data_IF_516994035151
#
_entry.id   IF_516994035151
#
_cell.length_a   1.000
_cell.length_b   1.000
_cell.length_c   1.000
_cell.angle_alpha   90.00
_cell.angle_beta   90.00
_cell.angle_gamma   90.00
#
_symmetry.space_group_name_H-M   'P 1'
#
loop_
_entity.id
_entity.type
_entity.pdbx_description
1 polymer ?
#
# COMPACT_ATOMS: atom_id res chain seq x y z
N UNK A 1 -3.73 -19.66 1.22
CA UNK A 1 -2.72 -18.75 1.50
C UNK A 1 -2.58 -18.36 2.53
N UNK A 2 -3.40 -17.89 3.05
CA UNK A 2 -3.17 -16.62 4.21
C UNK A 2 -4.03 -17.80 5.55
N UNK A 3 -4.37 -18.49 5.63
CA UNK A 3 -4.82 -19.54 6.67
C UNK A 3 -3.23 -19.68 7.43
N UNK A 4 -3.76 -19.80 8.71
CA UNK A 4 -2.34 -19.73 9.63
C UNK A 4 -1.58 -19.04 9.60
N UNK A 5 -1.92 -18.04 8.90
CA UNK A 5 -0.54 -16.96 8.56
C UNK A 5 -0.85 -15.25 9.11
N UNK A 6 0.36 -14.71 9.54
CA UNK A 6 0.56 -13.47 10.48
C UNK A 6 0.59 -12.28 9.78
N UNK A 7 -0.20 -11.29 8.89
CA UNK A 7 -0.19 -10.23 7.81
C UNK A 7 -0.12 -9.06 8.47
N UNK A 8 1.12 -8.61 8.50
CA UNK A 8 0.73 -6.67 8.23
C UNK A 8 0.40 -6.13 7.39
N UNK A 9 -0.42 -5.14 7.60
CA UNK A 9 -0.72 -4.36 6.42
C UNK A 9 -0.86 -2.96 6.54
N UNK A 10 0.52 -2.39 6.62
CA UNK A 10 0.51 -0.79 6.19
C UNK A 10 0.21 0.06 5.56
N UNK A 11 -0.67 1.28 5.95
CA UNK A 11 -1.86 1.71 5.37
C UNK A 11 -3.12 1.42 5.07
N UNK A 12 -3.09 -0.14 6.28
CA UNK A 12 -4.27 -0.42 5.80
C UNK A 12 -5.49 0.43 6.17
N UNK A 13 -5.73 1.02 6.22
CA UNK A 13 -7.19 2.35 6.21
C UNK A 13 -7.36 2.97 5.23
N UNK A 14 -6.56 2.48 4.47
CA UNK A 14 -6.20 3.19 2.85
C UNK A 14 -7.53 2.11 2.09
N UNK A 15 -7.95 2.68 0.53
CA UNK A 15 -9.15 2.39 -0.07
C UNK A 15 -8.43 1.00 -0.76
N UNK A 16 -7.09 0.52 -1.02
CA UNK A 16 -6.41 -0.57 -1.38
C UNK A 16 -6.53 -1.46 0.17
N UNK A 17 -5.86 -0.79 0.83
CA UNK A 17 -5.46 -1.60 2.07
C UNK A 17 -6.89 -2.41 2.99
N UNK A 18 -7.99 -1.74 2.86
CA UNK A 18 -8.92 -2.11 3.24
C UNK A 18 -9.91 -2.94 2.59
N UNK A 19 -9.33 -3.01 1.37
CA UNK A 19 -10.17 -4.34 0.46
C UNK A 19 -9.21 -5.23 0.11
N UNK A 20 -7.96 -5.35 0.25
CA UNK A 20 -6.80 -6.43 0.71
C UNK A 20 -7.77 -7.12 1.83
N UNK A 21 -7.61 -6.52 3.03
CA UNK A 21 -8.22 -7.00 4.66
C UNK A 21 -8.94 -7.52 4.28
N UNK A 22 -10.38 -7.26 3.73
CA UNK A 22 -11.41 -8.01 3.74
C UNK A 22 -11.31 -9.21 2.71
N UNK A 23 -10.59 -9.36 1.61
CA UNK A 23 -10.46 -10.54 1.26
C UNK A 23 -9.58 -11.74 1.89
N UNK A 24 -8.56 -11.47 2.10
CA UNK A 24 -7.65 -12.05 3.24
C UNK A 24 -8.26 -12.73 4.55
N UNK A 25 -9.74 -12.04 5.44
CA UNK A 25 -10.59 -12.49 6.29
C UNK A 25 -11.30 -13.69 5.94
N UNK A 26 -11.45 -14.01 4.42
CA UNK A 26 -11.98 -14.72 3.60
C UNK A 26 -11.15 -16.25 4.18
N UNK A 27 -9.79 -15.87 3.82
CA UNK A 27 -9.07 -17.58 3.63
C UNK A 27 -8.74 -17.91 5.58
N UNK A 28 -9.54 -17.28 6.79
CA UNK A 28 -8.91 -17.49 7.96
C UNK A 28 -7.21 -17.33 8.53
N UNK A 29 -7.32 -16.01 8.56
CA UNK A 29 -5.58 -15.80 8.61
C UNK A 29 -5.35 -15.97 9.90
N UNK A 30 -4.37 -16.29 10.53
CA UNK A 30 -4.11 -16.13 12.15
C UNK A 30 -4.41 -15.05 12.53
N UNK A 31 -3.46 -13.41 12.08
CA UNK A 31 -3.92 -12.29 12.92
C UNK A 31 -3.58 -11.33 11.48
N UNK A 32 -4.57 -10.44 11.52
CA UNK A 32 -4.22 -9.07 10.44
C UNK A 32 -3.79 -8.43 11.30
N UNK A 33 -2.26 -7.45 11.19
CA UNK A 33 -2.02 -6.19 11.98
C UNK A 33 -2.61 -5.37 11.06
N UNK A 34 -3.31 -4.11 11.11
CA UNK A 34 -3.73 -2.95 10.43
C UNK A 34 -2.65 -1.83 11.05
N UNK A 35 -2.23 -1.29 10.28
CA UNK A 35 -0.76 -0.19 10.96
C UNK A 35 -1.26 0.99 9.99
N UNK A 36 -1.46 1.99 10.58
CA UNK A 36 -1.76 3.12 9.85
C UNK A 36 -1.88 4.58 10.87
N UNK A 37 -2.01 5.52 10.62
CA UNK A 37 -1.67 7.17 11.25
C UNK A 37 -2.85 7.43 11.82
N UNK A 38 -4.07 7.20 10.48
CA UNK A 38 -5.54 7.61 11.40
C UNK A 38 -6.30 6.97 11.89
N UNK A 39 -6.49 7.53 13.18
CA UNK A 39 -7.17 6.79 14.59
C UNK A 39 -8.37 6.70 13.88
N UNK A 40 -9.11 7.56 13.46
CA UNK A 40 -10.59 7.74 12.69
C UNK A 40 -11.21 6.79 12.20
N UNK A 41 -10.12 6.75 10.98
CA UNK A 41 -10.21 5.27 10.09
C UNK A 41 -10.31 3.94 10.80
N UNK A 42 -9.21 3.97 11.61
CA UNK A 42 -9.15 2.67 12.21
C UNK A 42 -10.44 2.27 13.18
N UNK A 43 -11.33 3.14 14.08
CA UNK A 43 -12.29 3.00 14.79
C UNK A 43 -13.21 2.28 13.64
N UNK A 44 -13.49 3.45 12.64
CA UNK A 44 -14.65 3.01 11.86
C UNK A 44 -14.28 1.80 10.68
N UNK A 45 -13.44 1.18 10.81
CA UNK A 45 -12.85 0.01 9.93
C UNK A 45 -13.36 -1.10 11.08
N UNK A 46 -12.73 -0.70 12.74
CA UNK A 46 -12.94 -1.77 13.09
C UNK A 46 -14.54 -2.36 13.81
N UNK A 47 -15.14 -0.84 13.71
CA UNK A 47 -16.64 -1.09 13.66
C UNK A 47 -17.25 -2.07 12.46
N UNK A 48 -16.52 -1.57 11.41
CA UNK A 48 -17.30 -2.58 9.83
C UNK A 48 -16.74 -3.94 10.42
N UNK A 49 -15.85 -3.99 10.21
CA UNK A 49 -14.75 -5.42 10.12
C UNK A 49 -15.42 -6.48 11.12
N UNK A 50 -15.68 -6.12 12.54
CA UNK A 50 -16.00 -6.97 13.45
C UNK A 50 -15.25 -8.29 13.42
N UNK A 51 -13.98 -8.64 13.11
CA UNK A 51 -13.29 -9.71 12.78
C UNK A 51 -12.23 -9.72 14.18
N UNK A 52 -12.43 -10.70 14.85
CA UNK A 52 -11.06 -11.17 15.81
C UNK A 52 -9.43 -11.54 15.55
N UNK A 53 -9.45 -11.85 14.41
CA UNK A 53 -8.37 -11.80 14.22
C UNK A 53 -7.69 -10.38 13.84
N UNK A 54 -8.18 -9.39 13.49
CA UNK A 54 -7.58 -8.18 13.17
C UNK A 54 -7.45 -7.44 14.18
N UNK A 55 -6.13 -7.06 14.05
CA UNK A 55 -5.35 -5.90 15.16
C UNK A 55 -5.01 -4.89 14.78
N UNK A 56 -5.09 -3.54 15.47
CA UNK A 56 -5.51 -2.04 15.22
C UNK A 56 -4.24 -1.39 15.77
N UNK A 57 -3.37 -0.82 15.03
CA UNK A 57 -2.01 -0.20 15.66
C UNK A 57 -1.99 0.93 14.65
N UNK A 58 -2.40 2.35 15.35
CA UNK A 58 -1.69 3.54 15.30
C UNK A 58 -0.13 3.91 15.50
N UNK A 59 0.30 4.11 13.68
CA UNK A 59 1.81 4.53 13.83
C UNK A 59 2.05 4.75 12.47
N UNK A 60 3.10 5.42 12.49
CA UNK A 60 4.16 6.00 11.09
C UNK A 60 5.05 5.28 10.53
N UNK A 61 5.04 4.99 8.90
CA UNK A 61 6.00 3.59 8.46
C UNK A 61 7.62 4.87 8.86
N UNK A 62 7.45 5.70 9.70
CA UNK A 62 9.02 6.42 9.78
C UNK A 62 9.47 6.02 11.16
N UNK A 63 8.44 5.43 12.33
CA UNK A 63 8.93 4.90 13.47
C UNK A 63 9.44 3.70 13.12
N UNK A 64 10.94 3.01 12.68
CA UNK A 64 11.31 2.15 13.08
C UNK A 64 11.38 1.18 13.72
N UNK A 65 11.00 1.85 15.13
CA UNK A 65 11.02 0.71 16.82
C UNK A 65 9.68 0.55 16.92
N UNK A 66 8.66 1.03 16.19
CA UNK A 66 7.38 0.68 16.83
C UNK A 66 7.25 -0.34 15.31
N UNK A 67 7.78 -0.22 14.17
CA UNK A 67 7.90 -1.19 12.99
C UNK A 67 8.20 -2.50 13.45
N UNK A 68 9.50 -2.33 13.89
CA UNK A 68 10.21 -4.02 14.43
C UNK A 68 9.78 -4.51 15.09
N UNK A 69 8.84 -3.73 16.42
CA UNK A 69 8.27 -4.81 17.46
C UNK A 69 6.90 -5.13 17.07
N UNK A 70 5.86 -4.71 15.95
CA UNK A 70 4.55 -5.16 15.84
C UNK A 70 4.92 -5.95 14.26
N UNK A 71 6.61 -6.60 13.67
CA UNK A 71 7.03 -7.44 12.83
C UNK A 71 7.02 -8.68 13.76
N UNK A 72 7.50 -8.78 15.24
CA UNK A 72 7.46 -9.77 15.44
C UNK A 72 6.53 -10.97 15.71
N UNK A 73 6.73 -12.57 15.06
CA UNK A 73 5.95 -14.05 14.59
C UNK A 73 4.78 -12.54 13.11
N UNK A 74 5.33 -12.19 12.28
CA UNK A 74 5.15 -11.94 10.78
C UNK A 74 5.28 -12.65 9.87
N UNK A 75 4.85 -13.23 9.17
CA UNK A 75 4.76 -14.01 8.32
C UNK A 75 5.01 -13.06 6.68
N UNK A 76 3.96 -12.43 6.37
CA UNK A 76 3.77 -11.25 5.40
C UNK A 76 4.02 -9.86 5.74
N UNK A 77 4.34 -9.10 5.03
CA UNK A 77 3.84 -7.66 4.87
C UNK A 77 3.54 -7.15 3.78
N UNK A 78 2.29 -6.08 3.31
CA UNK A 78 1.75 -5.85 2.40
C UNK A 78 1.75 -4.52 2.57
N UNK A 79 2.76 -3.75 2.14
CA UNK A 79 3.41 -2.37 2.33
C UNK A 79 2.21 -1.56 1.30
N UNK A 80 1.41 -0.81 1.93
CA UNK A 80 0.19 -0.05 1.00
C UNK A 80 0.47 1.38 1.66
N UNK A 81 1.28 1.79 2.76
CA UNK A 81 1.40 3.16 3.05
C UNK A 81 2.47 4.08 2.30
N UNK A 82 1.89 5.20 1.65
CA UNK A 82 2.17 5.98 1.06
C UNK A 82 1.42 7.32 1.08
N UNK A 83 2.44 8.50 0.52
CA UNK A 83 1.76 9.97 -0.45
C UNK A 83 1.38 9.61 -1.54
N UNK A 84 0.37 9.82 -2.11
CA UNK A 84 -0.08 9.27 -3.47
C UNK A 84 -0.54 10.58 -4.48
N UNK A 85 -1.25 11.81 -3.49
CA UNK A 85 -1.89 12.50 -4.57
C UNK A 85 -0.34 13.65 -5.14
N UNK A 86 0.04 13.67 -6.60
CA UNK A 86 0.65 14.27 -7.27
C UNK A 86 0.82 15.49 -6.52
N UNK A 87 -0.38 16.51 -6.94
CA UNK A 87 -0.11 18.18 -6.40
C UNK A 87 0.41 18.29 -4.65
N UNK A 88 0.10 17.30 -3.99
CA UNK A 88 0.14 17.24 -2.49
C UNK A 88 1.71 16.97 -2.42
N UNK A 89 2.25 16.00 -2.96
CA UNK A 89 3.86 15.59 -3.13
C UNK A 89 4.41 16.79 -3.64
N UNK A 90 4.34 17.42 -4.71
CA UNK A 90 5.16 18.39 -5.18
C UNK A 90 5.22 19.23 -4.42
N UNK A 91 4.41 20.06 -3.73
CA UNK A 91 4.30 20.87 -2.32
C UNK A 91 5.02 20.63 -1.21
N UNK A 92 5.10 19.15 -1.10
CA UNK A 92 5.81 18.24 0.14
C UNK A 92 7.05 17.24 -0.57
N UNK A 93 8.16 17.45 -0.79
CA UNK A 93 8.69 16.62 -1.92
C UNK A 93 9.93 15.65 -0.59
N UNK A 94 10.08 16.87 0.65
CA UNK A 94 10.59 16.09 1.66
C UNK A 94 9.80 14.74 2.63
N UNK A 95 8.39 15.71 2.99
CA UNK A 95 8.27 14.51 3.45
C UNK A 95 7.45 12.99 3.11
N UNK A 96 7.12 12.92 1.30
CA UNK A 96 6.88 12.36 0.44
C UNK A 96 8.48 11.49 0.65
N UNK A 97 9.76 11.48 0.23
CA UNK A 97 10.96 11.07 0.82
C UNK A 97 11.18 9.86 1.97
N UNK A 98 10.54 10.73 2.58
CA UNK A 98 10.38 10.35 4.36
C UNK A 98 9.64 9.05 4.20
N UNK A 99 8.23 9.43 3.84
CA UNK A 99 7.27 8.43 3.94
C UNK A 99 7.49 7.56 2.99
N UNK A 100 7.57 7.45 1.68
CA UNK A 100 7.52 7.05 0.80
C UNK A 100 9.58 5.86 0.80
N UNK A 101 10.05 6.35 0.47
CA UNK A 101 11.31 5.60 0.33
C UNK A 101 11.72 5.50 1.93
N UNK A 102 12.43 6.25 2.75
CA UNK A 102 12.73 6.05 4.44
C UNK A 102 11.66 5.39 4.79
N UNK A 103 10.11 5.12 4.93
CA UNK A 103 9.22 4.46 5.21
C UNK A 103 8.96 3.28 4.70
N UNK A 104 9.29 2.72 3.52
CA UNK A 104 9.97 1.59 2.70
C UNK A 104 11.30 0.64 3.00
N UNK A 105 12.22 1.98 3.06
CA UNK A 105 13.50 1.23 3.85
C UNK A 105 13.21 0.74 5.19
N UNK A 106 12.56 1.68 6.27
CA UNK A 106 12.29 0.95 7.52
C UNK A 106 11.26 -0.28 7.03
N UNK A 107 10.35 -0.18 6.35
CA UNK A 107 9.72 -1.47 6.72
C UNK A 107 10.95 -2.71 6.22
N UNK A 108 11.73 -2.65 5.37
CA UNK A 108 12.19 -3.83 4.34
C UNK A 108 13.35 -4.07 5.68
N UNK A 109 13.90 -3.23 6.39
CA UNK A 109 14.96 -3.41 7.15
C UNK A 109 14.17 -4.08 8.82
N UNK A 110 13.25 -3.54 8.95
CA UNK A 110 12.38 -4.31 10.44
C UNK A 110 11.94 -5.64 9.92
N UNK A 111 11.63 -6.20 8.55
CA UNK A 111 11.28 -7.30 8.08
C UNK A 111 12.44 -8.24 8.06
N UNK A 112 13.38 -7.73 7.68
CA UNK A 112 14.83 -8.68 7.24
C UNK A 112 15.31 -8.86 9.20
N UNK A 113 15.41 -7.79 9.84
CA UNK A 113 15.66 -8.32 11.51
C UNK A 113 14.53 -9.51 11.94
N UNK A 114 13.25 -9.15 11.64
CA UNK A 114 12.31 -10.17 12.20
C UNK A 114 12.27 -11.52 11.56
N UNK A 115 12.55 -11.82 10.43
CA UNK A 115 12.78 -12.92 9.53
C UNK A 115 11.51 -13.06 9.01
N UNK A 116 10.96 -11.85 8.52
CA UNK A 116 9.21 -12.36 7.87
C UNK A 116 9.56 -12.89 6.36
N UNK A 117 8.80 -13.27 5.65
CA UNK A 117 9.23 -14.49 4.44
C UNK A 117 8.92 -13.84 3.33
N UNK A 118 8.32 -12.77 3.14
CA UNK A 118 7.89 -11.96 1.91
C UNK A 118 7.58 -10.74 2.37
N UNK A 119 7.72 -9.52 1.74
CA UNK A 119 7.35 -7.96 1.79
C UNK A 119 6.90 -7.85 0.35
N UNK A 120 5.52 -7.04 0.32
CA UNK A 120 4.93 -6.68 -1.32
C UNK A 120 5.13 -5.07 -1.21
N UNK A 121 5.75 -4.66 -2.07
CA UNK A 121 5.51 -2.71 -1.62
C UNK A 121 4.78 -2.37 -3.11
N UNK A 122 4.01 -1.39 -2.76
CA UNK A 122 3.74 -1.29 -4.21
C UNK A 122 3.92 0.54 -5.05
N UNK A 123 4.22 -0.10 -6.28
CA UNK A 123 4.60 1.08 -6.53
C UNK A 123 3.90 1.52 -7.72
N UNK A 124 3.69 1.83 -9.23
CA UNK A 124 3.04 2.80 -9.58
C UNK A 124 3.31 2.97 -11.02
N UNK A 125 2.67 3.15 -12.06
CA UNK A 125 3.08 2.98 -13.59
C UNK A 125 3.86 4.04 -13.66
N UNK A 126 3.68 5.46 -12.76
CA UNK A 126 3.96 6.56 -12.92
C UNK A 126 5.51 6.48 -12.50
N UNK A 127 6.18 5.74 -12.31
CA UNK A 127 7.77 5.11 -11.88
C UNK A 127 8.39 4.39 -13.20
N UNK A 128 7.68 4.31 -14.06
CA UNK A 128 8.14 3.70 -15.44
C UNK A 128 9.11 5.74 -16.21
N UNK A 129 8.53 6.31 -15.92
CA UNK A 129 9.44 7.61 -16.67
C UNK A 129 8.49 8.75 -16.22
N UNK A 130 9.48 9.03 -14.94
CA UNK A 130 8.83 9.64 -13.34
C UNK A 130 8.87 11.27 -13.78
N UNK A 131 8.01 12.03 -14.16
CA UNK A 131 7.76 13.32 -14.37
C UNK A 131 7.24 14.11 -13.36
N UNK A 132 7.10 13.57 -12.19
CA UNK A 132 6.78 14.33 -11.28
C UNK A 132 7.17 13.80 -9.60
N UNK A 133 7.59 14.15 -8.41
CA UNK A 133 8.02 13.90 -7.40
C UNK A 133 7.39 12.48 -6.98
N UNK A 134 6.18 12.85 -6.80
CA UNK A 134 5.65 11.04 -6.61
C UNK A 134 6.07 10.30 -7.35
N UNK A 135 6.00 9.86 -8.55
CA UNK A 135 6.48 8.82 -9.81
C UNK A 135 8.20 8.84 -9.67
N UNK A 136 8.83 9.95 -8.79
CA UNK A 136 10.33 9.40 -8.92
C UNK A 136 10.21 9.39 -7.47
N UNK A 137 9.98 9.57 -6.16
CA UNK A 137 9.81 8.38 -5.06
C UNK A 137 9.69 6.85 -5.45
N UNK A 138 8.65 6.73 -6.20
CA UNK A 138 8.39 5.01 -6.56
C UNK A 138 9.56 4.85 -7.21
N UNK A 139 10.10 5.40 -8.25
CA UNK A 139 11.08 4.77 -9.06
C UNK A 139 12.54 4.68 -8.15
N UNK A 140 12.67 5.68 -7.58
CA UNK A 140 13.67 4.89 -6.30
C UNK A 140 13.83 3.77 -5.42
N UNK A 141 12.37 3.48 -5.05
CA UNK A 141 11.94 2.35 -4.00
C UNK A 141 12.00 1.23 -4.90
N UNK A 142 11.71 1.26 -6.55
CA UNK A 142 11.67 -0.29 -6.92
C UNK A 142 13.53 -0.61 -7.32
N UNK A 143 13.62 0.88 -7.02
CA UNK A 143 15.82 0.62 -7.81
C UNK A 143 16.39 -0.02 -5.68
N UNK A 144 15.91 0.52 -4.89
CA UNK A 144 16.35 -0.27 -3.22
C UNK A 144 16.00 -1.42 -3.99
N UNK A 145 14.59 -2.06 -3.93
CA UNK A 145 14.25 -3.45 -3.47
C UNK A 145 15.58 -4.08 -4.80
N UNK A 146 15.81 -3.80 -5.84
CA UNK A 146 16.21 -4.79 -7.34
C UNK A 146 17.61 -4.87 -6.70
N UNK A 147 18.55 -4.02 -5.92
CA UNK A 147 20.07 -3.54 -5.88
C UNK A 147 20.22 -4.44 -4.33
N UNK A 148 19.48 -4.43 -3.35
CA UNK A 148 19.72 -5.12 -2.55
C UNK A 148 19.82 -6.12 -2.13
N UNK A 149 20.49 -6.97 -1.59
CA UNK A 149 21.26 -8.39 -1.03
C UNK A 149 20.11 -8.40 0.70
N UNK A 150 18.99 -8.21 0.29
CA UNK A 150 17.99 -8.52 1.19
C UNK A 150 17.74 -10.00 1.93
N UNK A 151 18.03 -10.09 3.04
CA UNK A 151 17.71 -11.23 3.63
C UNK A 151 16.22 -11.91 3.77
N UNK A 152 15.30 -10.98 3.33
CA UNK A 152 13.85 -11.08 3.04
C UNK A 152 13.59 -11.02 1.53
N UNK A 153 12.43 -12.16 0.82
CA UNK A 153 11.79 -11.48 -0.21
C UNK A 153 11.28 -10.69 -0.32
N UNK A 154 11.78 -9.58 -1.47
CA UNK A 154 10.91 -7.76 -1.23
C UNK A 154 10.22 -8.09 -3.08
N UNK A 155 9.10 -8.07 -3.15
CA UNK A 155 8.21 -7.82 -4.44
C UNK A 155 7.80 -6.44 -4.34
N UNK A 156 7.99 -5.79 -5.65
CA UNK A 156 7.65 -4.44 -6.22
C UNK A 156 6.39 -4.93 -7.00
N UNK A 157 5.37 -4.67 -6.67
CA UNK A 157 4.17 -4.36 -7.61
C UNK A 157 4.15 -3.11 -8.30
N UNK A 158 3.55 -2.82 -9.73
CA UNK A 158 3.16 -1.84 -9.86
C UNK A 158 1.86 -2.25 -10.13
N UNK A 159 1.30 -0.63 -9.87
CA UNK A 159 -0.25 -0.59 -10.20
C UNK A 159 -0.54 0.41 -11.35
N UNK A 160 -1.45 0.46 -12.09
CA UNK A 160 -2.07 1.30 -13.10
C UNK A 160 -2.86 2.28 -11.71
N UNK A 161 -3.85 3.19 -12.78
CA UNK A 161 -5.44 3.80 -11.85
C UNK A 161 -6.15 2.67 -10.91
N UNK A 162 -5.93 2.58 -9.66
CA UNK A 162 -7.08 1.49 -9.32
C UNK A 162 -8.28 2.37 -9.12
N UNK A 163 -9.34 2.03 -10.11
CA UNK A 163 -11.01 2.36 -9.97
C UNK A 163 -11.40 2.08 -8.19
N UNK A 164 -12.11 3.22 -8.06
CA UNK A 164 -12.64 3.62 -6.83
C UNK A 164 -12.11 3.39 -5.89
N UNK A 165 -11.11 3.88 -5.84
CA UNK A 165 -10.02 4.46 -4.40
C UNK A 165 -9.82 6.22 -4.03
N UNK A 166 -10.15 6.20 -3.02
CA UNK A 166 -10.30 7.81 -2.63
C UNK A 166 -9.42 8.68 -3.31
N UNK A 167 -9.66 9.73 -3.89
CA UNK A 167 -8.98 10.58 -4.33
C UNK A 167 -8.67 10.42 -5.77
N UNK A 168 -9.57 9.62 -6.31
CA UNK A 168 -9.39 9.28 -7.74
C UNK A 168 -10.26 9.99 -8.29
N UNK A 169 -9.56 10.19 -10.20
CA UNK A 169 -10.48 10.86 -10.87
C UNK A 169 -12.25 10.40 -10.92
N UNK A 170 -12.47 9.24 -11.18
CA UNK A 170 -13.95 8.30 -10.66
C UNK A 170 -14.31 8.76 -9.18
N UNK A 171 -13.76 9.06 -8.09
CA UNK A 171 -14.08 9.58 -7.15
C UNK A 171 -14.63 11.19 -6.52
N UNK A 172 -13.97 11.94 -8.00
CA UNK A 172 -14.03 13.00 -8.29
C UNK A 172 -15.42 13.53 -8.89
N UNK A 173 -15.06 12.53 -10.31
CA UNK A 173 -16.74 12.75 -10.82
C UNK A 173 -18.10 12.30 -10.64
N UNK A 174 -17.75 11.18 -9.88
CA UNK A 174 -19.11 11.07 -8.97
C UNK A 174 -19.41 12.36 -7.52
N UNK A 175 -18.97 12.72 -7.54
CA UNK A 175 -19.22 13.92 -6.46
C UNK A 175 -19.38 15.36 -7.23
N UNK A 176 -18.73 15.13 -8.65
CA UNK A 176 -19.51 16.14 -9.70
C UNK A 176 -20.65 16.07 -10.12
N UNK A 177 -21.21 14.34 -10.24
CA UNK A 177 -22.09 14.05 -10.97
C UNK A 177 -23.45 14.37 -9.92
N UNK A 178 -22.87 14.25 -8.54
CA UNK A 178 -23.97 14.05 -7.43
C UNK A 178 -23.91 15.55 -6.85
N UNK A 179 -23.24 16.62 -7.58
CA UNK A 179 -23.30 17.71 -7.57
C UNK A 179 -24.62 18.93 -8.31
N UNK A 180 -24.31 18.10 -9.73
CA UNK A 180 -25.21 18.32 -10.74
C UNK A 180 -24.05 19.19 -11.57
N UNK A 181 -22.73 18.79 -11.44
CA UNK A 181 -22.16 19.60 -11.62
C UNK A 181 -21.46 19.42 -13.31
N UNK A 182 -20.70 19.70 -14.42
CA UNK A 182 -20.03 19.21 -15.46
C UNK A 182 -18.90 18.61 -14.86
N UNK A 183 -18.93 17.09 -15.72
CA UNK A 183 -17.58 16.59 -15.23
C UNK A 183 -15.96 16.89 -16.08
N UNK A 184 -15.03 17.36 -15.18
CA UNK A 184 -13.98 18.09 -15.93
C UNK A 184 -12.71 17.02 -16.39
N UNK A 185 -12.40 17.16 -17.79
CA UNK A 185 -11.56 16.58 -18.63
C UNK A 185 -10.37 17.41 -18.35
N UNK A 186 -9.17 16.62 -18.18
CA UNK A 186 -7.79 17.66 -18.92
C UNK A 186 -7.41 17.87 -19.76
N UNK A 187 -7.87 16.69 -20.61
CA UNK A 187 -7.72 16.50 -22.04
C UNK A 187 -8.49 15.11 -22.63
N UNK A 188 -8.81 15.17 -23.69
CA UNK A 188 -9.68 14.28 -24.60
C UNK A 188 -8.83 13.40 -24.68
N UNK A 189 -7.83 13.26 -25.21
CA UNK A 189 -6.61 12.51 -25.48
C UNK A 189 -5.77 11.48 -24.45
N UNK A 190 -5.84 11.98 -23.07
CA UNK A 190 -5.38 11.64 -21.88
C UNK A 190 -5.95 9.92 -22.22
N UNK A 191 -4.97 8.67 -22.38
CA UNK A 191 -5.05 7.89 -22.12
C UNK A 191 -4.38 7.28 -20.16
N UNK A 192 -5.09 6.27 -19.87
CA UNK A 192 -4.67 5.90 -18.35
C UNK A 192 -4.66 4.07 -18.37
N UNK A 193 -3.73 3.63 -18.19
CA UNK A 193 -3.94 2.27 -17.64
C UNK A 193 -4.97 2.45 -16.09
N UNK A 194 -6.11 1.66 -16.51
CA UNK A 194 -7.22 0.90 -15.45
C UNK A 194 -7.16 -0.04 -14.64
N UNK A 195 -7.15 -0.71 -13.66
CA UNK A 195 -7.73 -2.03 -12.85
C UNK A 195 -8.52 -2.07 -11.65
N UNK A 196 -9.09 -2.94 -11.66
CA UNK A 196 -10.12 -3.16 -10.62
C UNK A 196 -9.26 -3.55 -9.04
N UNK A 197 -9.42 -3.59 -7.92
CA UNK A 197 -9.49 -3.74 -6.89
C UNK A 197 -9.13 -5.11 -6.92
N UNK A 198 -10.15 -5.86 -7.23
CA UNK A 198 -9.70 -7.22 -7.83
C UNK A 198 -8.76 -7.49 -7.88
N UNK A 199 -7.97 -6.83 -9.20
CA UNK A 199 -6.89 -7.14 -10.19
C UNK A 199 -5.57 -7.11 -9.23
N UNK A 200 -5.28 -5.88 -8.37
CA UNK A 200 -4.23 -5.22 -6.74
C UNK A 200 -4.26 -6.49 -6.57
N UNK A 201 -5.74 -7.56 -5.85
CA UNK A 201 -5.78 -8.31 -5.12
C UNK A 201 -5.07 -9.91 -5.92
N UNK A 202 -5.39 -10.25 -7.09
CA UNK A 202 -5.14 -11.26 -8.04
C UNK A 202 -3.49 -11.47 -8.26
N UNK A 203 -2.97 -9.44 -8.06
CA UNK A 203 -1.59 -9.64 -8.50
C UNK A 203 -0.39 -10.23 -7.01
N UNK A 204 -1.51 -9.52 -5.70
CA UNK A 204 -0.79 -9.66 -4.19
C UNK A 204 -0.42 -11.30 -4.19
N UNK A 205 -1.62 -12.12 -4.52
CA UNK A 205 -1.58 -13.51 -4.38
C UNK A 205 -0.41 -14.20 -5.47
N UNK A 206 -0.41 -13.85 -6.54
CA UNK A 206 0.36 -14.11 -7.70
C UNK A 206 2.15 -13.94 -6.62
N UNK A 207 2.11 -12.59 -6.62
CA UNK A 207 3.54 -12.20 -6.04
C UNK A 207 4.07 -13.06 -4.56
N UNK A 208 3.24 -13.07 -4.02
CA UNK A 208 3.76 -14.46 -2.56
C UNK A 208 3.75 -15.58 -2.76
N UNK A 209 2.84 -15.96 -4.12
CA UNK A 209 2.83 -17.34 -4.15
C UNK A 209 4.44 -17.41 -5.40
N UNK A 210 4.62 -16.53 -5.88
CA UNK A 210 5.50 -17.32 -7.32
C UNK A 210 6.82 -16.09 -7.29
N UNK A 211 6.68 -14.45 -6.72
CA UNK A 211 7.45 -13.87 -6.50
C UNK A 211 9.07 -14.04 -5.62
N UNK A 212 10.16 -14.41 -6.25
CA UNK A 212 11.19 -14.59 -5.38
C UNK A 212 11.92 -12.98 -5.71
N UNK A 213 13.02 -13.28 -5.05
CA UNK A 213 14.25 -12.35 -5.27
C UNK A 213 14.78 -12.23 -6.35
N UNK A 214 14.62 -11.25 -7.03
CA UNK A 214 15.56 -11.35 -8.29
C UNK A 214 17.06 -10.93 -8.12
#
# INVERSE_FOLDING_TARGET
>A
MFSEKTIMVTGGTGSIGQYLIRKMCKENPKRIIVYSRDEEKQYFMQKRFMNKNIEYYIGDVRDYGRILYLLDGVDYVIHTAAMKQVPIVENNPLEATEINIMGTENIIRASEYQHVEKVICFSSDKAVNPVNCMGMTKAIVERMIKNKNHGVDVIGIRLGNVLNTNGSVFDLWNKQIEKNRKITLTSKQMTRYFMRKKDVYDLVLHALKYGKKS
#
